data_IF_589483045106
#
_entry.id   IF_589483045106
#
_cell.length_a   1.000
_cell.length_b   1.000
_cell.length_c   1.000
_cell.angle_alpha   90.00
_cell.angle_beta   90.00
_cell.angle_gamma   90.00
#
_symmetry.space_group_name_H-M   'P 1'
#
loop_
_entity.id
_entity.type
_entity.pdbx_description
1 polymer ?
#
# COMPACT_ATOMS: atom_id res chain seq x y z
N UNK A 1 -10.71 -6.33 -8.26
CA UNK A 1 -11.62 -5.82 -7.63
C UNK A 1 -11.59 -4.62 -7.17
N UNK A 2 -12.00 -3.55 -6.98
CA UNK A 2 -12.11 -2.52 -6.26
C UNK A 2 -11.97 -2.31 -4.46
N UNK A 3 -10.78 -2.41 -3.94
CA UNK A 3 -10.91 -2.34 -2.73
C UNK A 3 -10.03 -0.86 -1.72
N UNK A 4 -10.58 -0.52 -1.04
CA UNK A 4 -10.32 0.54 0.09
C UNK A 4 -9.81 0.28 1.45
N UNK A 5 -8.35 0.55 1.03
CA UNK A 5 -7.93 -0.46 2.94
C UNK A 5 -7.59 1.48 3.80
N UNK A 6 -8.57 1.72 5.12
CA UNK A 6 -8.27 2.55 5.76
C UNK A 6 -7.70 2.48 6.53
N UNK A 7 -6.88 3.44 6.50
CA UNK A 7 -5.58 3.26 7.52
C UNK A 7 -4.31 2.83 6.77
N UNK A 8 -2.85 3.53 6.49
CA UNK A 8 -2.04 3.17 5.39
C UNK A 8 -1.09 2.90 6.75
N UNK A 9 -1.25 2.32 7.85
CA UNK A 9 -0.13 2.02 9.09
C UNK A 9 0.62 0.67 8.56
N UNK A 10 1.14 0.07 9.28
CA UNK A 10 2.31 -1.24 8.78
C UNK A 10 1.55 -2.43 8.80
N UNK A 11 0.29 -2.53 9.29
CA UNK A 11 -0.41 -3.82 8.62
C UNK A 11 -1.71 -3.13 7.13
N UNK A 12 -2.09 -2.29 7.25
CA UNK A 12 -2.65 -1.88 6.14
C UNK A 12 -2.00 -1.53 4.78
N UNK A 13 -0.86 -1.42 5.13
CA UNK A 13 0.07 -1.16 3.96
C UNK A 13 0.69 -2.77 3.49
N UNK A 14 0.27 -3.89 4.31
CA UNK A 14 0.66 -4.71 3.78
C UNK A 14 -0.12 -5.77 3.09
N UNK A 15 -1.22 -5.25 4.00
CA UNK A 15 -2.18 -5.89 2.77
C UNK A 15 -3.01 -4.77 1.22
N UNK A 16 -2.57 -3.49 1.69
CA UNK A 16 -2.39 -2.98 0.40
C UNK A 16 -1.76 -3.18 -0.78
N UNK A 17 -0.31 -4.07 -0.45
CA UNK A 17 0.91 -3.75 -1.06
C UNK A 17 0.33 -5.63 -1.65
N UNK A 18 0.05 -6.62 -0.86
CA UNK A 18 -0.35 -7.75 -1.23
C UNK A 18 -1.82 -7.86 -2.46
N UNK A 19 -3.19 -6.89 -1.65
CA UNK A 19 -3.75 -7.08 -3.01
C UNK A 19 -3.68 -5.98 -4.19
N UNK A 20 -2.47 -5.20 -4.40
CA UNK A 20 -2.26 -4.65 -5.28
C UNK A 20 -1.62 -5.84 -6.38
N UNK A 21 -0.44 -6.31 -5.76
CA UNK A 21 0.30 -7.42 -6.36
C UNK A 21 -0.19 -8.44 -6.82
N UNK A 22 -1.32 -8.16 -5.81
CA UNK A 22 -2.59 -9.96 -6.85
C UNK A 22 -3.38 -9.40 -8.06
N UNK A 23 -3.63 -8.18 -7.95
CA UNK A 23 -4.17 -7.55 -9.23
C UNK A 23 -4.92 -6.73 -9.35
N UNK A 24 -5.33 -6.16 -7.83
CA UNK A 24 -6.71 -5.72 -7.78
C UNK A 24 -6.34 -3.78 -8.01
N UNK A 25 -7.30 -3.31 -8.38
CA UNK A 25 -7.43 -1.65 -7.83
C UNK A 25 -7.84 -1.36 -6.35
N UNK A 26 -7.05 -1.22 -5.74
CA UNK A 26 -6.51 -0.74 -4.48
C UNK A 26 -6.32 0.61 -4.25
N UNK A 27 -7.19 1.63 -2.87
CA UNK A 27 -6.93 2.48 -2.36
C UNK A 27 -6.87 2.41 -1.06
N UNK A 28 -5.28 2.56 -1.00
CA UNK A 28 -4.88 3.26 0.85
C UNK A 28 -4.88 5.17 0.58
N UNK A 29 -5.53 4.91 2.17
CA UNK A 29 -6.17 6.08 2.52
C UNK A 29 -5.57 6.25 3.92
N UNK A 30 -4.73 7.34 4.32
CA UNK A 30 -4.59 7.68 5.68
C UNK A 30 -4.73 9.41 6.32
N UNK A 31 -4.70 9.25 7.34
CA UNK A 31 -4.78 11.64 7.18
C UNK A 31 -3.16 11.76 7.65
N UNK A 32 -2.43 10.58 7.54
CA UNK A 32 -1.05 10.98 7.08
C UNK A 32 -0.53 11.36 6.17
N UNK A 33 -0.55 12.29 6.02
CA UNK A 33 -0.56 13.17 4.65
C UNK A 33 1.06 12.96 3.56
N UNK A 34 2.02 13.14 4.68
CA UNK A 34 3.41 12.70 4.65
C UNK A 34 3.39 11.71 3.95
N UNK A 35 2.85 10.67 4.62
CA UNK A 35 3.60 9.19 4.04
C UNK A 35 2.60 8.75 3.26
N UNK A 36 0.99 9.48 2.81
CA UNK A 36 0.83 9.33 1.34
C UNK A 36 1.23 9.72 0.58
N UNK A 37 1.78 11.33 0.68
CA UNK A 37 2.30 11.59 -0.72
C UNK A 37 3.65 10.61 -0.99
N UNK A 38 4.71 10.27 0.06
CA UNK A 38 5.57 9.48 -0.19
C UNK A 38 5.22 8.10 -0.95
N UNK A 39 4.18 7.34 -0.44
CA UNK A 39 3.47 6.38 -1.28
C UNK A 39 3.09 6.77 -2.91
N UNK A 40 2.08 8.01 -2.95
CA UNK A 40 1.90 8.14 -4.38
C UNK A 40 2.99 8.73 -5.38
N UNK A 41 4.11 9.27 -4.58
CA UNK A 41 5.58 9.93 -5.44
C UNK A 41 6.13 8.42 -5.43
N UNK A 42 6.75 7.27 -4.96
CA UNK A 42 7.52 6.51 -4.90
C UNK A 42 7.06 5.01 -4.66
N UNK A 43 5.74 4.62 -4.81
CA UNK A 43 4.94 3.50 -4.37
C UNK A 43 5.10 3.38 -2.93
N UNK A 44 4.68 2.11 -2.69
CA UNK A 44 4.03 1.72 -1.54
C UNK A 44 4.97 0.02 -0.86
N UNK A 45 6.64 0.74 -0.60
CA UNK A 45 7.53 -0.58 -0.29
C UNK A 45 7.00 -1.00 0.89
N UNK A 46 7.22 -2.95 0.85
CA UNK A 46 6.36 -3.50 2.17
C UNK A 46 7.65 -4.53 1.96
N UNK A 47 8.69 -4.28 3.23
CA UNK A 47 9.95 -5.78 3.29
C UNK A 47 9.20 -6.73 4.93
N UNK A 48 9.65 -7.66 3.98
CA UNK A 48 9.47 -9.02 5.80
C UNK A 48 10.13 -9.71 5.43
N UNK A 49 9.32 -11.18 6.19
CA UNK A 49 10.00 -12.20 6.03
C UNK A 49 9.44 -12.91 4.58
N UNK A 50 8.54 -11.89 4.12
CA UNK A 50 7.65 -12.91 2.67
C UNK A 50 8.29 -11.97 1.71
N UNK A 51 9.58 -11.36 1.88
CA UNK A 51 10.70 -10.37 1.05
C UNK A 51 10.03 -9.04 0.31
N UNK A 52 10.81 -8.32 -0.26
CA UNK A 52 11.01 -6.47 -0.48
C UNK A 52 9.79 -6.62 -1.71
N UNK A 53 9.17 -5.62 -1.64
CA UNK A 53 8.24 -5.50 -2.69
C UNK A 53 7.88 -3.90 -2.29
N UNK A 54 7.67 -3.59 -3.62
CA UNK A 54 7.04 -2.22 -3.84
C UNK A 54 6.44 -1.77 -4.69
N UNK A 55 5.04 -1.34 -4.89
CA UNK A 55 3.98 -1.21 -5.48
C UNK A 55 3.61 0.14 -5.76
N UNK A 56 3.43 -0.24 -7.10
CA UNK A 56 3.18 1.33 -7.48
C UNK A 56 2.01 1.34 -8.90
N UNK A 57 1.17 1.71 -8.30
CA UNK A 57 -0.59 1.67 -9.10
C UNK A 57 -1.08 3.08 -9.27
#
# INVERSE_FOLDING_TARGET
MKIAVIGAGAMGSIYAALLADAGHEVWAVDTWGAHVDVINAKGLRVEGPSGDRTVTS
#
